data_IF_031267214842
#
_entry.id   IF_031267214842
#
_cell.length_a   1.000
_cell.length_b   1.000
_cell.length_c   1.000
_cell.angle_alpha   90.00
_cell.angle_beta   90.00
_cell.angle_gamma   90.00
#
_symmetry.space_group_name_H-M   'P 1'
#
loop_
_entity.id
_entity.type
_entity.pdbx_description
1 polymer ?
#
# COMPACT_ATOMS: atom_id res chain seq x y z
N UNK A 1 -17.56 23.99 -1.79
CA UNK A 1 -17.86 24.53 -0.32
C UNK A 1 -16.63 23.36 0.15
N UNK A 2 -16.51 23.95 1.60
CA UNK A 2 -15.20 23.05 2.26
C UNK A 2 -15.97 21.93 3.07
N UNK A 3 -15.00 20.78 2.70
CA UNK A 3 -16.12 19.91 3.69
C UNK A 3 -14.91 19.09 4.13
N UNK A 4 -13.99 19.88 5.15
CA UNK A 4 -12.73 19.28 6.29
C UNK A 4 -13.35 18.07 7.32
N UNK A 5 -12.91 17.24 7.14
CA UNK A 5 -13.28 16.08 8.36
C UNK A 5 -13.97 14.92 7.75
N UNK A 6 -15.25 14.11 8.46
CA UNK A 6 -15.41 12.87 7.64
C UNK A 6 -16.79 13.15 7.60
N UNK A 7 -17.35 12.31 7.30
CA UNK A 7 -18.87 12.40 7.29
C UNK A 7 -19.53 12.22 8.67
N UNK A 8 -20.61 13.24 8.78
CA UNK A 8 -20.79 13.05 10.28
C UNK A 8 -20.11 14.03 11.21
N UNK A 9 -18.54 14.63 10.75
CA UNK A 9 -18.03 15.03 11.57
C UNK A 9 -17.06 16.48 10.74
N UNK A 10 -17.82 16.58 10.28
CA UNK A 10 -17.55 17.79 9.71
C UNK A 10 -16.89 19.23 10.58
N UNK A 11 -16.10 20.01 9.77
CA UNK A 11 -15.89 21.14 10.60
C UNK A 11 -16.65 22.16 10.15
N UNK A 12 -17.50 22.15 9.11
CA UNK A 12 -18.57 23.58 8.87
C UNK A 12 -19.69 22.60 8.52
N UNK A 13 -20.45 23.53 9.04
CA UNK A 13 -22.23 22.98 8.73
C UNK A 13 -23.00 23.31 7.04
N UNK A 14 -23.73 22.66 6.59
CA UNK A 14 -24.07 22.40 4.92
C UNK A 14 -23.69 20.97 4.38
N UNK A 15 -22.48 19.82 5.13
CA UNK A 15 -22.34 19.34 4.46
C UNK A 15 -23.09 17.97 3.73
N UNK A 16 -24.24 17.95 4.72
CA UNK A 16 -24.96 16.75 4.41
C UNK A 16 -25.11 15.95 2.95
N UNK A 17 -25.38 16.57 1.86
CA UNK A 17 -25.11 15.60 0.62
C UNK A 17 -23.69 15.53 0.08
N UNK A 18 -22.88 16.57 0.74
CA UNK A 18 -21.44 15.50 0.29
C UNK A 18 -21.34 14.34 1.30
N UNK A 19 -22.19 14.12 2.77
CA UNK A 19 -21.61 13.34 3.47
C UNK A 19 -22.21 11.93 3.00
N UNK A 20 -23.59 12.38 2.35
CA UNK A 20 -24.09 10.93 0.99
C UNK A 20 -23.32 10.34 0.41
N UNK A 21 -22.30 11.49 -0.80
CA UNK A 21 -21.68 10.61 -1.57
C UNK A 21 -20.36 10.43 -1.10
N UNK A 22 -19.67 10.61 -0.10
CA UNK A 22 -18.42 9.89 0.75
C UNK A 22 -19.23 9.03 1.15
N UNK A 23 -19.87 8.55 2.08
CA UNK A 23 -20.41 7.58 2.73
C UNK A 23 -20.85 6.48 1.72
N UNK A 24 -21.94 6.94 0.12
CA UNK A 24 -21.93 5.93 -1.07
C UNK A 24 -20.63 5.35 -1.34
N UNK A 25 -19.77 6.25 -1.87
CA UNK A 25 -18.04 5.43 -1.84
C UNK A 25 -17.30 4.45 -0.81
N UNK A 26 -17.58 4.82 0.21
CA UNK A 26 -17.00 3.65 1.59
C UNK A 26 -17.67 2.65 1.14
N UNK A 27 -19.38 2.49 1.10
CA UNK A 27 -19.88 1.34 1.05
C UNK A 27 -19.48 0.60 -0.21
N UNK A 28 -19.42 1.13 -1.45
CA UNK A 28 -19.04 0.59 -2.46
C UNK A 28 -17.94 -0.03 -2.49
N UNK A 29 -16.93 1.16 -2.13
CA UNK A 29 -15.59 0.17 -2.14
C UNK A 29 -15.80 -0.89 -1.37
N UNK A 30 -16.26 -1.17 -0.25
CA UNK A 30 -15.89 -2.03 1.13
C UNK A 30 -16.46 -3.23 0.82
N UNK A 31 -17.90 -3.17 -0.23
CA UNK A 31 -18.53 -4.27 -0.89
C UNK A 31 -17.86 -4.49 -2.18
N UNK A 32 -17.17 -3.88 -2.94
CA UNK A 32 -16.57 -4.14 -3.76
C UNK A 32 -15.02 -5.21 -3.70
N UNK A 33 -14.30 -4.81 -2.69
CA UNK A 33 -13.18 -5.54 -2.25
C UNK A 33 -13.37 -6.53 -0.97
N UNK A 34 -14.35 -6.49 -0.21
CA UNK A 34 -14.83 -7.09 1.12
C UNK A 34 -14.14 -6.68 1.92
N UNK A 35 -13.64 -5.76 1.94
CA UNK A 35 -12.78 -4.84 3.29
C UNK A 35 -13.89 -4.49 4.12
N UNK A 36 -13.44 -4.44 5.13
CA UNK A 36 -13.71 -4.12 6.74
C UNK A 36 -13.72 -2.33 6.93
N UNK A 37 -12.73 -1.76 6.33
CA UNK A 37 -12.89 -0.17 6.62
C UNK A 37 -12.23 0.06 5.13
N UNK A 38 -12.63 1.61 4.90
CA UNK A 38 -12.20 1.95 3.67
C UNK A 38 -12.25 3.58 3.85
N UNK A 39 -11.16 4.63 3.06
CA UNK A 39 -11.05 5.91 3.47
C UNK A 39 -11.32 6.18 1.58
N UNK A 40 -11.79 7.15 1.41
CA UNK A 40 -11.68 7.80 0.02
C UNK A 40 -11.34 9.03 0.06
N UNK A 41 -11.07 9.54 0.78
CA UNK A 41 -10.38 11.21 0.94
C UNK A 41 -9.29 11.47 0.14
N UNK A 42 -8.35 10.55 -0.13
CA UNK A 42 -6.87 10.42 -0.74
C UNK A 42 -7.39 10.96 -2.30
N UNK A 43 -6.36 11.91 -2.88
CA UNK A 43 -6.77 12.53 -3.89
C UNK A 43 -5.85 11.52 -5.08
N UNK A 44 -4.87 10.74 -4.67
CA UNK A 44 -3.69 10.03 -4.90
C UNK A 44 -3.56 8.75 -4.39
N UNK A 45 -3.15 7.80 -5.27
CA UNK A 45 -2.28 6.78 -4.62
C UNK A 45 -0.69 7.60 -3.97
N UNK A 46 0.03 8.13 -4.54
CA UNK A 46 0.84 8.72 -3.17
C UNK A 46 0.35 9.53 -2.02
N UNK A 47 -0.68 10.04 -2.55
CA UNK A 47 -1.05 10.48 -1.07
C UNK A 47 -1.80 9.49 0.22
N UNK A 48 -2.53 8.53 -0.63
CA UNK A 48 -2.97 7.42 0.60
C UNK A 48 -1.57 6.47 1.03
N UNK A 49 -0.67 5.97 0.31
CA UNK A 49 0.54 5.67 0.43
C UNK A 49 1.51 6.43 1.62
N UNK A 50 1.33 8.30 1.34
CA UNK A 50 1.72 8.65 2.57
C UNK A 50 1.12 8.88 3.86
N UNK A 51 -0.37 8.89 3.82
CA UNK A 51 -1.44 8.46 4.89
C UNK A 51 -0.73 7.55 5.51
N UNK A 52 -0.69 6.08 5.02
CA UNK A 52 -0.40 5.34 5.22
C UNK A 52 0.74 4.95 6.37
N UNK A 53 2.15 5.84 5.93
CA UNK A 53 3.32 6.22 6.62
C UNK A 53 2.97 6.89 7.57
N UNK A 54 2.60 8.14 7.45
CA UNK A 54 2.09 9.02 8.42
C UNK A 54 1.55 8.74 9.18
N UNK A 55 0.55 7.59 9.40
CA UNK A 55 -0.12 6.79 10.38
C UNK A 55 0.39 5.70 11.47
N UNK A 56 1.18 5.50 10.78
CA UNK A 56 2.33 4.08 10.86
C UNK A 56 3.61 4.06 11.27
N UNK A 57 4.19 4.95 11.24
CA UNK A 57 5.84 5.27 10.82
C UNK A 57 6.16 6.41 11.90
N UNK A 58 7.38 6.68 11.65
CA UNK A 58 8.32 7.87 12.16
C UNK A 58 8.86 7.96 11.44
N UNK A 59 9.75 9.41 11.44
CA UNK A 59 10.46 9.31 10.57
C UNK A 59 12.15 8.75 11.25
N UNK A 60 12.50 8.06 9.96
CA UNK A 60 13.70 7.68 10.13
C UNK A 60 13.68 5.74 9.91
N UNK A 61 12.37 5.34 10.09
CA UNK A 61 11.60 4.06 10.33
C UNK A 61 12.29 3.59 9.03
N UNK A 62 12.69 2.07 9.58
CA UNK A 62 12.89 1.50 7.96
C UNK A 62 11.63 0.82 7.41
N UNK A 63 11.94 0.95 6.39
CA UNK A 63 10.97 0.42 5.31
C UNK A 63 11.32 -0.74 3.77
N UNK A 64 10.71 -1.80 3.55
CA UNK A 64 11.12 -2.69 2.40
C UNK A 64 10.11 -2.40 1.50
N UNK A 65 10.73 -2.31 0.04
CA UNK A 65 10.12 -2.01 -0.72
C UNK A 65 10.28 -2.30 -2.18
N UNK A 66 9.58 -2.67 -3.24
CA UNK A 66 10.10 -2.91 -4.64
C UNK A 66 11.03 -1.64 -5.13
N UNK A 67 12.40 -2.37 -5.55
CA UNK A 67 12.88 -1.32 -6.17
C UNK A 67 12.36 -0.82 -7.98
N UNK A 68 12.49 0.60 -7.90
CA UNK A 68 11.85 1.33 -8.55
C UNK A 68 12.54 0.87 -10.01
N UNK A 69 13.34 0.06 -10.60
CA UNK A 69 13.88 -0.08 -11.70
C UNK A 69 13.73 -1.50 -12.13
N UNK A 70 13.21 -2.31 -10.95
CA UNK A 70 12.19 -3.65 -11.51
C UNK A 70 10.42 -3.53 -11.33
N UNK A 71 10.22 -2.35 -11.26
CA UNK A 71 9.11 -1.97 -11.30
C UNK A 71 8.18 -1.75 -10.56
N UNK A 72 8.84 -1.78 -9.17
CA UNK A 72 8.05 -0.66 -7.76
C UNK A 72 7.89 0.99 -8.45
N UNK A 73 6.84 1.55 -7.40
CA UNK A 73 6.63 2.71 -7.64
C UNK A 73 7.44 3.59 -6.65
N UNK A 74 7.21 5.06 -7.22
CA UNK A 74 8.59 5.91 -6.79
C UNK A 74 7.52 6.32 -4.62
N UNK A 75 7.08 5.82 -4.16
CA UNK A 75 6.19 5.83 -2.75
C UNK A 75 7.12 4.65 -2.17
N UNK A 76 7.10 3.74 -2.84
CA UNK A 76 8.11 2.44 -2.14
C UNK A 76 8.98 2.63 -1.61
N UNK A 77 9.88 3.56 -1.36
CA UNK A 77 11.26 3.81 -1.00
C UNK A 77 12.16 4.60 -1.90
N UNK A 78 11.99 4.90 -2.77
CA UNK A 78 12.42 5.87 -4.12
C UNK A 78 13.26 6.74 -3.40
N UNK A 79 14.83 6.90 -3.61
CA UNK A 79 15.64 7.98 -3.34
C UNK A 79 14.70 9.46 -3.65
N UNK A 80 14.55 9.68 -4.44
CA UNK A 80 13.74 11.00 -4.80
C UNK A 80 12.75 11.41 -3.98
N UNK A 81 11.60 10.32 -3.56
CA UNK A 81 10.17 10.35 -3.23
C UNK A 81 10.56 10.62 -1.95
N UNK A 82 9.00 11.45 -1.08
CA UNK A 82 9.34 11.67 0.01
C UNK A 82 9.57 10.05 0.96
N UNK A 83 9.38 8.81 0.58
CA UNK A 83 9.49 7.74 0.86
C UNK A 83 10.88 7.32 1.48
N UNK A 84 11.94 7.77 0.37
CA UNK A 84 13.25 7.30 0.36
C UNK A 84 13.69 8.98 0.66
N UNK A 85 13.39 10.00 0.98
CA UNK A 85 14.12 10.87 2.25
C UNK A 85 13.90 11.03 3.28
N UNK A 86 12.51 10.37 3.74
CA UNK A 86 12.43 10.51 5.44
C UNK A 86 12.40 9.26 5.85
N UNK A 87 12.15 8.24 5.19
CA UNK A 87 13.08 6.88 5.66
C UNK A 87 13.44 5.96 5.63
N UNK A 88 14.62 5.16 5.99
CA UNK A 88 15.39 4.08 5.66
C UNK A 88 14.83 3.10 4.92
N UNK A 89 15.07 3.29 3.38
CA UNK A 89 14.41 2.64 2.17
C UNK A 89 15.57 1.59 1.94
N UNK A 90 15.14 0.07 1.78
CA UNK A 90 15.56 -0.95 1.63
C UNK A 90 15.08 -1.53 0.53
N UNK A 91 15.27 -1.65 -0.81
CA UNK A 91 14.83 -2.09 -1.89
C UNK A 91 14.95 -4.16 -1.96
N UNK A 92 13.77 -4.80 -2.39
CA UNK A 92 13.90 -5.83 -3.30
C UNK A 92 13.61 -5.92 -4.71
N UNK A 93 14.22 -6.87 -5.31
CA UNK A 93 14.11 -6.74 -7.00
C UNK A 93 13.55 -8.17 -7.46
N UNK A 94 13.65 -8.47 -8.34
CA UNK A 94 13.22 -9.39 -9.36
C UNK A 94 14.78 -10.42 -9.35
N UNK A 95 14.73 -11.88 -9.53
CA UNK A 95 15.77 -12.95 -9.83
C UNK A 95 15.58 -12.45 -11.25
N UNK A 96 17.60 -11.83 -11.51
CA UNK A 96 17.67 -12.22 -12.73
C UNK A 96 17.42 -12.82 -14.23
N UNK A 97 17.43 -14.23 -13.45
CA UNK A 97 16.59 -15.17 -14.38
C UNK A 97 15.07 -15.46 -15.13
N UNK A 98 14.73 -15.73 -13.85
CA UNK A 98 13.52 -15.82 -14.17
C UNK A 98 12.33 -14.58 -13.92
N UNK A 99 13.02 -13.34 -13.54
CA UNK A 99 12.02 -11.96 -13.88
C UNK A 99 10.87 -12.26 -12.46
N UNK A 100 11.03 -12.68 -12.03
CA UNK A 100 9.70 -12.68 -11.07
C UNK A 100 10.65 -12.41 -9.28
N UNK A 101 9.47 -12.13 -8.54
CA UNK A 101 9.68 -11.53 -7.53
C UNK A 101 10.75 -12.84 -6.38
N UNK A 102 11.90 -12.33 -6.11
CA UNK A 102 13.28 -13.30 -5.50
C UNK A 102 12.36 -12.97 -3.57
N UNK A 103 11.42 -13.89 -3.48
CA UNK A 103 10.82 -13.68 -2.35
C UNK A 103 11.91 -13.88 -1.10
N UNK A 104 12.86 -15.54 -1.51
CA UNK A 104 13.77 -15.46 -0.60
C UNK A 104 14.93 -14.18 -0.42
N UNK A 105 14.82 -13.51 -1.56
CA UNK A 105 15.79 -12.09 -1.05
C UNK A 105 15.02 -11.23 -0.14
N UNK A 106 13.81 -10.86 -0.60
CA UNK A 106 12.44 -10.19 0.47
C UNK A 106 12.48 -10.68 1.75
N UNK A 107 12.59 -12.20 2.23
CA UNK A 107 12.57 -12.11 3.63
C UNK A 107 14.19 -12.31 4.03
N UNK A 108 15.05 -12.81 3.02
CA UNK A 108 16.51 -12.17 3.54
C UNK A 108 16.58 -10.82 4.42
N UNK A 109 16.33 -9.78 3.78
CA UNK A 109 16.40 -8.58 3.68
C UNK A 109 15.25 -7.91 5.12
N UNK A 110 14.17 -8.75 4.75
CA UNK A 110 13.46 -8.27 6.20
C UNK A 110 14.00 -9.13 7.41
N UNK A 111 14.49 -10.04 7.71
CA UNK A 111 15.28 -10.58 8.79
C UNK A 111 16.54 -9.60 9.15
N UNK A 112 17.56 -9.57 8.06
CA UNK A 112 18.19 -8.47 8.37
C UNK A 112 17.88 -7.02 8.84
N UNK A 113 17.29 -6.61 8.08
CA UNK A 113 16.98 -4.61 7.98
C UNK A 113 15.86 -5.02 9.11
N UNK A 114 15.43 -5.47 9.47
CA UNK A 114 13.73 -5.84 10.86
C UNK A 114 12.62 -4.51 10.41
N UNK A 115 12.09 -4.54 9.30
CA UNK A 115 11.35 -3.09 8.43
C UNK A 115 10.46 -2.81 9.80
N UNK A 116 9.82 -1.66 9.96
CA UNK A 116 8.89 -1.48 10.37
C UNK A 116 7.41 -1.96 9.51
N UNK A 117 7.88 -1.49 8.13
CA UNK A 117 6.73 -2.17 7.09
C UNK A 117 7.30 -2.21 5.53
N UNK A 118 6.90 -3.23 5.22
CA UNK A 118 6.98 -3.97 3.85
C UNK A 118 6.08 -3.45 2.80
N UNK A 119 6.19 -3.06 2.13
CA UNK A 119 5.60 -2.58 0.64
C UNK A 119 5.27 -3.76 -0.51
N UNK A 120 4.29 -4.31 -0.58
CA UNK A 120 3.79 -5.39 -1.88
C UNK A 120 3.21 -4.72 -2.24
N UNK A 121 3.20 -4.82 -4.09
CA UNK A 121 2.74 -4.08 -4.79
C UNK A 121 3.79 -3.32 -6.11
N UNK A 122 3.51 -2.54 -7.23
CA UNK A 122 4.59 -2.50 -7.92
C UNK A 122 3.95 -1.57 -9.19
N UNK A 123 4.16 -0.60 -9.92
CA UNK A 123 3.89 -0.18 -10.95
C UNK A 123 3.93 -0.74 -12.87
N UNK A 124 5.42 -1.45 -12.53
CA UNK A 124 5.56 -2.13 -13.65
C UNK A 124 6.39 -3.57 -13.90
N UNK A 125 5.01 -4.12 -13.11
CA UNK A 125 5.69 -5.65 -13.04
C UNK A 125 4.54 -6.48 -13.45
N UNK A 126 4.72 -7.20 -14.68
CA UNK A 126 3.09 -8.59 -14.97
C UNK A 126 3.13 -9.47 -14.44
N UNK A 127 4.09 -10.42 -13.64
CA UNK A 127 3.76 -11.66 -12.80
C UNK A 127 2.82 -10.93 -11.59
N UNK A 128 2.39 -12.30 -11.01
CA UNK A 128 1.30 -12.40 -9.98
C UNK A 128 2.07 -13.00 -8.92
N UNK A 129 1.29 -11.16 -7.47
CA UNK A 129 2.25 -11.84 -6.43
C UNK A 129 1.56 -12.86 -5.66
N UNK A 130 2.18 -13.30 -4.75
CA UNK A 130 2.15 -14.33 -3.31
C UNK A 130 1.96 -13.27 -1.83
N UNK A 131 0.47 -13.34 -2.00
CA UNK A 131 0.13 -11.86 -1.17
C UNK A 131 0.55 -12.93 0.35
N UNK A 132 0.28 -13.97 0.38
CA UNK A 132 0.39 -14.93 1.50
C UNK A 132 1.92 -15.03 1.93
N UNK A 133 2.90 -15.40 1.15
CA UNK A 133 4.01 -15.22 1.33
C UNK A 133 4.51 -14.13 1.55
N UNK A 134 4.23 -12.62 1.63
CA UNK A 134 4.61 -11.18 2.36
C UNK A 134 3.90 -10.92 3.35
N UNK A 135 2.73 -11.73 3.87
CA UNK A 135 2.21 -11.65 4.88
C UNK A 135 2.76 -12.34 6.14
N UNK A 136 3.66 -13.70 5.21
CA UNK A 136 4.50 -14.35 6.37
C UNK A 136 5.57 -13.81 6.66
N UNK A 137 6.21 -13.20 6.03
CA UNK A 137 7.50 -12.73 6.11
C UNK A 137 7.38 -11.49 6.97
N UNK A 138 6.35 -10.77 6.80
CA UNK A 138 6.19 -9.43 7.55
C UNK A 138 5.84 -10.10 8.96
N UNK A 139 4.90 -11.24 9.12
CA UNK A 139 5.00 -11.66 10.29
C UNK A 139 6.34 -12.04 11.24
N UNK A 140 6.63 -12.73 10.23
CA UNK A 140 8.06 -13.27 10.76
C UNK A 140 9.32 -12.09 11.54
N UNK A 141 8.98 -10.91 11.30
CA UNK A 141 9.69 -9.43 11.85
C UNK A 141 8.89 -8.63 12.86
N UNK A 142 7.64 -9.29 13.00
CA UNK A 142 6.46 -8.15 13.16
C UNK A 142 6.39 -6.97 12.44
N UNK A 143 6.38 -6.53 11.25
CA UNK A 143 6.02 -5.20 10.34
C UNK A 143 4.80 -5.13 9.62
N UNK A 144 4.02 -3.90 9.53
CA UNK A 144 3.17 -3.96 8.89
C UNK A 144 3.01 -4.09 7.67
N UNK A 145 2.14 -4.91 7.07
CA UNK A 145 2.09 -4.94 5.54
C UNK A 145 1.28 -4.10 4.92
N UNK A 146 1.93 -3.42 4.34
CA UNK A 146 1.24 -2.11 3.05
C UNK A 146 1.11 -2.94 1.94
N UNK A 147 -0.08 -2.80 1.14
CA UNK A 147 0.07 -3.71 -0.63
C UNK A 147 -0.57 -2.25 -1.43
N UNK A 148 0.13 -2.09 -2.02
CA UNK A 148 -0.15 -1.12 -2.94
C UNK A 148 -0.74 -2.16 -4.53
N UNK A 149 -1.87 -1.85 -4.34
CA UNK A 149 -3.03 -2.37 -5.58
C UNK A 149 -3.69 -1.59 -6.81
N UNK A 150 -2.11 -0.46 -6.47
CA UNK A 150 -2.97 0.46 -7.55
C UNK A 150 -3.69 0.06 -9.31
N UNK A 151 -2.59 -0.86 -9.09
CA UNK A 151 -2.07 -0.58 -10.98
C UNK A 151 -2.89 -1.97 -11.18
N UNK A 152 -3.69 -2.73 -10.34
CA UNK A 152 -4.46 -4.63 -10.64
C UNK A 152 -5.48 -3.79 -9.68
N UNK A 153 -5.53 -2.67 -9.16
CA UNK A 153 -7.17 -2.88 -8.12
C UNK A 153 -8.30 -3.52 -9.36
N UNK A 154 -8.24 -3.16 -10.53
CA UNK A 154 -9.38 -3.18 -11.41
C UNK A 154 -9.33 -4.49 -11.73
N UNK A 155 -8.46 -5.84 -11.57
CA UNK A 155 -8.08 -6.88 -12.22
C UNK A 155 -8.66 -7.38 -10.81
N UNK A 156 -8.16 -7.17 -9.80
CA UNK A 156 -8.69 -7.64 -8.36
C UNK A 156 -10.67 -7.24 -8.37
N UNK A 157 -10.61 -6.47 -8.30
CA UNK A 157 -12.19 -6.21 -8.47
C UNK A 157 -13.12 -7.47 -9.30
N UNK A 158 -12.46 -7.47 -10.50
CA UNK A 158 -13.46 -8.77 -11.60
C UNK A 158 -12.65 -9.58 -11.39
N UNK A 159 -11.69 -10.65 -10.20
CA UNK A 159 -11.37 -11.80 -9.48
C UNK A 159 -10.27 -12.42 -10.81
N UNK A 160 -9.69 -11.35 -11.53
CA UNK A 160 -8.72 -12.09 -12.57
C UNK A 160 -7.42 -12.30 -12.07
N UNK A 161 -7.10 -11.16 -10.65
CA UNK A 161 -5.76 -11.46 -10.06
C UNK A 161 -5.85 -11.42 -8.56
N UNK A 162 -5.26 -12.10 -7.33
CA UNK A 162 -5.79 -12.51 -6.60
C UNK A 162 -5.44 -11.06 -5.68
N UNK A 163 -7.06 -11.02 -4.67
CA UNK A 163 -7.27 -10.16 -3.84
C UNK A 163 -5.74 -10.43 -2.51
N UNK A 164 -5.49 -9.31 -2.32
CA UNK A 164 -4.58 -9.09 -1.27
C UNK A 164 -5.71 -8.64 0.16
N UNK A 165 -7.21 -8.17 0.07
CA UNK A 165 -7.39 -7.84 0.97
C UNK A 165 -7.47 -8.92 2.36
N UNK A 166 -7.42 -9.92 2.21
CA UNK A 166 -7.23 -11.17 3.56
C UNK A 166 -6.09 -11.76 3.90
N UNK A 167 -4.92 -10.22 3.75
CA UNK A 167 -3.35 -10.58 4.21
C UNK A 167 -3.05 -9.37 4.70
N UNK A 168 -3.63 -7.96 3.85
CA UNK A 168 -3.07 -7.03 4.32
C UNK A 168 -3.45 -6.65 5.27
#
# INVERSE_FOLDING_TARGET
KYAEGYAGKRYYGGCNYVDIAEELAIARLKKLYGVRYANVQPHSGSQANSAVFLALLKGGDTVLGMSLADGGHLTHGAKPNFSGKLYNSIQYGLDAETGLIDYAQVERLAIEHKPQMIIAGFSAYSGILDWRRFREIADKVSAYLLVDMAHISGLVAAGVYPSPAPYA
#
